data_IF_854081279035
#
_entry.id   IF_854081279035
#
_cell.length_a   1.000
_cell.length_b   1.000
_cell.length_c   1.000
_cell.angle_alpha   90.00
_cell.angle_beta   90.00
_cell.angle_gamma   90.00
#
_symmetry.space_group_name_H-M   'P 1'
#
loop_
_entity.id
_entity.type
_entity.pdbx_description
1 polymer ?
#
# COMPACT_ATOMS: atom_id res chain seq x y z
N UNK A 1 22.86 -9.68 10.20
CA UNK A 1 22.25 -10.01 11.68
C UNK A 1 21.42 -9.66 11.68
N UNK A 2 20.31 -10.48 12.13
CA UNK A 2 18.59 -10.40 12.24
C UNK A 2 19.06 -9.50 13.24
N UNK A 3 18.22 -7.96 13.58
CA UNK A 3 18.40 -7.06 14.52
C UNK A 3 17.11 -6.61 15.09
N UNK A 4 16.25 -8.11 14.85
CA UNK A 4 14.74 -8.57 15.52
C UNK A 4 13.63 -7.08 14.64
N UNK A 5 13.99 -6.78 13.79
CA UNK A 5 12.89 -6.10 12.94
C UNK A 5 12.05 -6.13 12.25
N UNK A 6 10.83 -5.85 12.94
CA UNK A 6 9.92 -6.52 12.24
C UNK A 6 9.15 -5.31 11.46
N UNK A 7 9.62 -4.42 11.03
CA UNK A 7 8.97 -3.40 10.09
C UNK A 7 10.01 -2.53 9.66
N UNK A 8 9.79 -2.08 8.69
CA UNK A 8 10.78 -0.84 7.93
C UNK A 8 9.67 0.26 7.21
N UNK A 9 10.27 1.43 6.70
CA UNK A 9 9.71 2.21 6.25
C UNK A 9 11.38 3.48 5.71
N UNK A 10 10.98 4.02 4.66
CA UNK A 10 11.98 4.69 4.05
C UNK A 10 11.50 6.19 3.68
N UNK A 11 12.40 7.39 4.27
CA UNK A 11 11.92 8.62 3.92
C UNK A 11 12.64 8.67 2.37
N UNK A 12 11.63 9.38 1.69
CA UNK A 12 12.32 9.36 -0.10
C UNK A 12 13.01 10.20 -0.06
N UNK A 13 12.76 11.55 1.04
CA UNK A 13 13.57 13.23 1.04
C UNK A 13 15.23 12.90 1.26
N UNK A 14 15.24 11.58 1.99
CA UNK A 14 16.79 11.56 2.71
C UNK A 14 17.45 10.10 2.73
N UNK A 15 17.42 9.90 1.30
CA UNK A 15 17.70 8.45 0.90
C UNK A 15 19.58 8.18 0.49
N UNK A 16 19.69 9.35 0.58
CA UNK A 16 21.23 10.16 -0.12
C UNK A 16 21.61 10.35 1.48
N UNK A 17 21.35 10.97 2.29
CA UNK A 17 22.18 11.08 3.55
C UNK A 17 21.88 9.64 4.39
N UNK A 18 20.85 9.01 3.95
CA UNK A 18 20.94 6.94 4.59
C UNK A 18 21.96 6.24 3.71
N UNK A 19 22.56 7.22 2.91
CA UNK A 19 23.27 6.70 1.78
C UNK A 19 22.87 5.16 0.86
N UNK A 20 21.69 5.54 0.84
CA UNK A 20 21.18 4.86 -0.16
C UNK A 20 21.10 5.07 -1.76
N UNK A 21 21.63 4.87 -2.87
CA UNK A 21 21.72 4.98 -4.01
C UNK A 21 20.70 5.29 -4.84
N UNK A 22 19.70 4.47 -4.42
CA UNK A 22 18.07 4.21 -4.95
C UNK A 22 17.45 4.06 -3.94
N UNK A 23 16.12 4.33 -4.74
CA UNK A 23 14.97 3.68 -3.69
C UNK A 23 14.56 2.01 -3.65
N UNK A 24 14.16 1.79 -2.42
CA UNK A 24 14.67 -0.40 -2.63
C UNK A 24 12.95 -0.74 -2.84
N UNK A 25 12.25 -0.22 -3.92
CA UNK A 25 11.33 -0.89 -3.83
C UNK A 25 10.90 -2.53 -4.05
N UNK A 26 11.80 -2.87 -4.83
CA UNK A 26 12.09 -4.60 -4.93
C UNK A 26 12.82 -5.23 -3.45
N UNK A 27 13.57 -4.48 -2.74
CA UNK A 27 13.42 -5.00 -1.62
C UNK A 27 12.14 -4.73 -0.20
N UNK A 28 11.46 -3.93 -0.44
CA UNK A 28 10.43 -3.52 0.07
C UNK A 28 9.59 -4.29 0.10
N UNK A 29 9.13 -4.67 -1.59
CA UNK A 29 8.59 -5.74 -1.71
C UNK A 29 8.21 -7.40 -1.06
N UNK A 30 9.77 -7.42 -1.03
CA UNK A 30 10.38 -8.98 -0.51
C UNK A 30 10.53 -9.14 1.00
N UNK A 31 10.51 -7.94 1.37
CA UNK A 31 10.34 -7.65 3.29
C UNK A 31 8.94 -7.94 3.49
N UNK A 32 7.69 -7.71 2.56
CA UNK A 32 6.66 -7.77 3.01
C UNK A 32 6.18 -9.41 2.70
N UNK A 33 7.04 -9.93 1.51
CA UNK A 33 6.36 -11.15 0.58
C UNK A 33 6.99 -12.00 2.45
N UNK A 34 8.11 -11.92 3.28
CA UNK A 34 8.91 -12.46 3.87
C UNK A 34 8.28 -12.48 5.28
N UNK A 35 6.98 -11.52 5.71
CA UNK A 35 6.37 -11.35 6.56
C UNK A 35 6.33 -10.06 7.49
N UNK A 36 7.32 -9.45 6.78
CA UNK A 36 7.98 -7.99 7.67
C UNK A 36 7.31 -7.04 6.94
N UNK A 37 6.86 -5.76 7.91
CA UNK A 37 6.15 -4.86 7.90
C UNK A 37 6.99 -4.17 6.98
N UNK A 38 6.14 -3.15 5.93
CA UNK A 38 6.38 -1.92 5.39
C UNK A 38 5.27 -0.90 4.88
N UNK A 39 5.79 0.47 4.75
CA UNK A 39 5.05 1.39 3.93
C UNK A 39 5.65 2.61 3.74
N UNK A 40 5.32 3.05 3.08
CA UNK A 40 6.37 4.13 2.16
C UNK A 40 6.46 5.30 2.88
N UNK A 41 7.20 6.36 2.64
CA UNK A 41 7.03 7.84 2.78
C UNK A 41 7.55 8.25 4.34
N UNK A 42 8.02 7.11 5.19
CA UNK A 42 8.34 7.67 6.30
C UNK A 42 7.36 6.90 7.05
N UNK A 43 5.89 6.46 6.59
CA UNK A 43 4.93 6.16 7.63
C UNK A 43 5.06 4.69 8.57
N UNK A 44 6.36 5.38 10.36
CA UNK A 44 6.42 4.32 10.53
C UNK A 44 5.45 3.42 11.68
N UNK A 45 4.12 4.01 11.35
CA UNK A 45 2.78 3.60 12.01
C UNK A 45 2.19 2.55 11.13
N UNK A 46 1.71 2.81 10.33
CA UNK A 46 1.69 1.94 9.04
C UNK A 46 1.97 1.07 8.70
N UNK A 47 3.84 1.18 8.70
CA UNK A 47 4.73 0.10 8.61
C UNK A 47 4.48 -0.85 9.82
N UNK A 48 4.32 0.05 11.01
CA UNK A 48 4.10 -1.39 12.11
C UNK A 48 2.59 -2.46 12.15
N UNK A 49 1.64 -1.43 11.85
CA UNK A 49 0.43 -2.06 11.73
C UNK A 49 0.46 -3.06 10.50
N UNK A 50 1.02 -2.75 9.15
CA UNK A 50 1.33 -4.21 8.19
C UNK A 50 2.06 -5.10 8.99
N UNK A 51 3.21 -4.89 9.29
CA UNK A 51 4.07 -6.16 10.34
C UNK A 51 3.17 -6.76 11.34
N UNK A 52 2.84 -6.50 11.85
CA UNK A 52 1.76 -6.96 12.65
C UNK A 52 0.84 -7.98 12.36
N UNK A 53 -0.10 -7.66 10.85
CA UNK A 53 -0.73 -7.92 10.17
C UNK A 53 -0.46 -9.35 9.84
N UNK A 54 1.37 -9.39 9.13
CA UNK A 54 1.48 -10.39 8.24
C UNK A 54 1.78 -11.40 8.90
N UNK A 55 2.01 -11.03 10.18
CA UNK A 55 2.18 -12.41 11.25
C UNK A 55 1.17 -13.17 11.30
N UNK A 56 0.15 -12.50 11.14
CA UNK A 56 -1.42 -13.59 11.38
C UNK A 56 -1.96 -14.34 9.82
N UNK A 57 -1.93 -12.94 8.90
CA UNK A 57 -2.67 -12.88 7.69
C UNK A 57 -1.43 -12.59 6.59
N UNK A 58 -0.43 -13.67 5.58
CA UNK A 58 0.65 -13.40 4.98
C UNK A 58 0.27 -12.67 3.82
N UNK A 59 -1.21 -12.49 3.75
CA UNK A 59 -1.75 -11.96 2.30
C UNK A 59 -2.15 -10.44 2.67
N UNK A 60 -1.31 -9.63 3.44
CA UNK A 60 -1.11 -8.28 4.32
C UNK A 60 -0.56 -7.39 2.87
N UNK A 61 -0.97 -6.15 2.35
CA UNK A 61 -0.20 -5.23 1.64
C UNK A 61 -0.12 -4.14 2.45
N UNK A 62 0.73 -3.24 2.31
CA UNK A 62 0.57 -1.51 2.23
C UNK A 62 -0.31 -1.09 0.54
N UNK A 63 -0.61 0.02 1.16
CA UNK A 63 -1.36 0.30 -0.33
C UNK A 63 -1.41 1.52 0.49
N UNK A 64 -2.06 2.71 -0.80
CA UNK A 64 -2.64 3.78 -0.35
C UNK A 64 -4.07 4.37 -1.05
N UNK A 65 -4.72 4.95 -0.47
CA UNK A 65 -5.99 5.36 -0.89
C UNK A 65 -5.83 6.60 -1.81
N UNK A 66 -5.83 6.81 -3.18
CA UNK A 66 -4.89 7.56 -4.40
C UNK A 66 -6.10 8.08 -4.64
N UNK A 67 -7.26 7.68 -5.41
CA UNK A 67 -8.62 8.10 -6.23
C UNK A 67 -9.53 7.79 -6.51
N UNK A 68 -10.72 8.85 -5.68
CA UNK A 68 -12.08 8.24 -5.80
C UNK A 68 -12.51 8.37 -7.11
N UNK A 69 -13.17 7.49 -7.70
CA UNK A 69 -13.96 7.35 -9.15
C UNK A 69 -15.44 7.48 -8.07
N UNK A 70 -16.40 8.77 -8.21
CA UNK A 70 -17.39 9.29 -8.05
C UNK A 70 -18.46 8.92 -8.88
N UNK A 71 -18.04 8.39 -10.01
CA UNK A 71 -19.30 7.88 -10.85
C UNK A 71 -19.23 6.17 -11.08
N UNK A 72 -18.29 5.21 -10.87
CA UNK A 72 -18.38 4.04 -10.41
C UNK A 72 -18.34 3.51 -9.06
N UNK A 73 -18.42 4.57 -8.33
CA UNK A 73 -18.55 4.20 -6.60
C UNK A 73 -17.33 3.91 -6.32
N UNK A 74 -15.93 3.71 -6.56
CA UNK A 74 -15.22 3.16 -6.48
C UNK A 74 -14.03 3.70 -5.81
N UNK A 75 -12.43 3.01 -5.39
CA UNK A 75 -11.69 3.96 -5.00
C UNK A 75 -10.40 3.50 -5.87
N UNK A 76 -9.61 4.03 -6.61
CA UNK A 76 -7.93 2.79 -7.06
C UNK A 76 -7.19 3.66 -5.59
N UNK A 77 -6.45 2.17 -5.09
CA UNK A 77 -5.64 2.00 -4.62
C UNK A 77 -4.09 2.17 -5.58
N UNK A 78 -3.43 2.60 -5.07
CA UNK A 78 -2.24 2.76 -5.66
C UNK A 78 -1.11 3.19 -4.31
N UNK A 79 0.17 2.65 -4.98
CA UNK A 79 1.52 3.17 -4.87
C UNK A 79 2.64 3.03 -5.59
N UNK A 80 3.75 4.02 -5.94
CA UNK A 80 4.83 3.86 -6.76
C UNK A 80 5.36 2.88 -6.95
N UNK A 81 5.77 1.57 -6.35
CA UNK A 81 5.98 0.26 -6.87
C UNK A 81 6.41 -0.35 -5.84
N UNK A 82 5.87 -0.80 -4.76
CA UNK A 82 5.80 -1.31 -3.58
C UNK A 82 4.54 -2.07 -3.18
N UNK A 83 4.21 -4.06 -3.07
CA UNK A 83 3.24 -4.75 -2.84
C UNK A 83 4.01 -5.64 -2.39
N UNK A 84 2.93 -6.00 -1.46
CA UNK A 84 3.35 -7.72 -0.97
C UNK A 84 3.18 -8.37 -2.16
N UNK A 85 3.67 -8.93 -3.38
CA UNK A 85 4.18 -9.76 -4.16
C UNK A 85 2.76 -11.09 -4.40
N UNK A 86 2.44 -11.77 -3.17
CA UNK A 86 1.42 -12.59 -2.67
C UNK A 86 0.12 -11.97 -3.03
N UNK A 87 -0.09 -10.75 -3.48
CA UNK A 87 -1.62 -10.37 -3.73
C UNK A 87 -1.10 -9.89 -5.12
N UNK A 88 -0.46 -10.08 -5.91
CA UNK A 88 -0.11 -10.10 -7.27
C UNK A 88 -1.31 -10.74 -7.99
N UNK A 89 -2.70 -10.16 -8.52
CA UNK A 89 -3.14 -11.03 -9.64
C UNK A 89 -2.55 -11.43 -10.84
N UNK A 90 -1.68 -10.92 -11.34
CA UNK A 90 -0.86 -11.53 -12.41
C UNK A 90 0.72 -11.70 -12.15
N UNK A 91 1.20 -11.78 -12.62
CA UNK A 91 3.01 -12.04 -12.94
C UNK A 91 3.76 -10.26 -12.66
N UNK A 92 3.91 -10.24 -11.71
CA UNK A 92 4.65 -8.80 -11.21
C UNK A 92 5.23 -8.12 -12.97
N UNK A 93 5.08 -7.35 -12.92
CA UNK A 93 5.95 -6.36 -13.95
C UNK A 93 6.87 -5.54 -13.44
N UNK A 94 8.73 -6.39 -13.46
CA UNK A 94 9.77 -5.44 -13.29
C UNK A 94 10.01 -4.55 -13.94
N UNK A 95 10.59 -2.98 -13.67
CA UNK A 95 10.75 -2.09 -14.98
C UNK A 95 11.70 -1.01 -13.90
N UNK A 96 12.34 -0.39 -14.40
CA UNK A 96 13.03 0.73 -14.11
C UNK A 96 12.18 1.96 -14.26
N UNK A 97 12.35 2.95 -13.43
CA UNK A 97 11.24 3.85 -12.80
C UNK A 97 11.78 5.31 -12.58
N UNK A 98 11.79 6.45 -13.04
CA UNK A 98 12.15 7.87 -13.04
C UNK A 98 12.22 7.99 -11.37
N UNK A 99 12.86 8.33 -10.44
CA UNK A 99 13.10 8.78 -9.26
C UNK A 99 13.32 10.10 -8.82
N UNK A 100 12.22 11.25 -9.48
CA UNK A 100 12.57 12.73 -9.30
C UNK A 100 12.14 13.25 -7.67
N UNK A 101 12.39 12.60 -6.64
CA UNK A 101 11.90 12.97 -5.56
C UNK A 101 12.90 13.49 -4.34
N UNK A 102 14.31 13.09 -5.11
CA UNK A 102 15.27 13.43 -4.53
C UNK A 102 16.80 13.10 -5.80
N UNK A 103 17.92 13.46 -5.25
CA UNK A 103 19.14 13.47 -5.86
C UNK A 103 19.26 11.60 -6.00
N UNK A 104 18.91 10.91 -5.50
CA UNK A 104 19.19 9.79 -5.88
C UNK A 104 18.73 9.68 -8.02
N UNK A 105 19.67 8.07 -8.15
CA UNK A 105 19.52 7.43 -9.30
C UNK A 105 17.89 6.89 -9.66
N UNK A 106 17.45 6.73 -10.57
CA UNK A 106 16.33 5.82 -11.07
C UNK A 106 16.52 4.76 -10.41
N UNK A 107 15.17 4.50 -9.94
CA UNK A 107 15.21 3.03 -9.35
C UNK A 107 14.52 1.82 -9.99
N UNK A 108 14.09 0.52 -9.56
CA UNK A 108 13.70 -0.32 -10.05
C UNK A 108 12.69 -0.63 -9.25
N UNK A 109 11.42 -0.76 -9.97
CA UNK A 109 10.02 -0.46 -9.43
C UNK A 109 9.63 -2.24 -9.73
N UNK A 110 8.13 -2.59 -8.72
CA UNK A 110 7.89 -3.74 -8.83
C UNK A 110 6.05 -3.31 -9.17
N UNK A 111 5.43 -3.60 -10.59
CA UNK A 111 3.93 -3.03 -10.76
C UNK A 111 3.06 -4.56 -10.36
N UNK A 112 2.28 -4.07 -10.22
CA UNK A 112 1.06 -5.50 -10.10
C UNK A 112 0.06 -4.58 -10.25
N UNK A 113 -0.92 -5.78 -10.38
CA UNK A 113 -2.64 -5.07 -9.44
C UNK A 113 -2.87 -6.29 -9.09
N UNK A 114 -3.50 -5.28 -7.71
CA UNK A 114 -4.18 -6.37 -6.73
C UNK A 114 -4.90 -7.18 -7.05
N UNK A 115 -4.97 -8.70 -6.43
CA UNK A 115 -6.13 -9.54 -6.77
C UNK A 115 -7.48 -8.80 -6.64
N UNK A 116 -8.36 -9.60 -7.43
CA UNK A 116 -9.52 -9.44 -7.31
C UNK A 116 -10.42 -9.93 -6.12
N UNK A 117 -11.53 -10.17 -5.56
CA UNK A 117 -12.12 -10.11 -4.92
C UNK A 117 -12.07 -10.11 -3.05
N UNK A 118 -13.12 -10.53 -2.06
CA UNK A 118 -13.30 -9.87 -0.80
C UNK A 118 -12.28 -9.73 -0.34
N UNK A 119 -12.10 -8.39 0.20
CA UNK A 119 -10.63 -7.55 0.99
C UNK A 119 -11.54 -7.44 2.55
N UNK A 120 -10.16 -6.73 3.13
CA UNK A 120 -10.63 -6.17 4.21
C UNK A 120 -9.32 -4.73 4.61
N UNK A 121 -9.91 -3.79 4.34
CA UNK A 121 -9.05 -2.09 4.26
C UNK A 121 -9.18 -1.60 5.87
N UNK A 122 -7.93 -1.75 5.77
CA UNK A 122 -7.52 -1.05 7.52
C UNK A 122 -6.72 -0.23 7.26
N UNK A 123 -6.79 0.92 8.18
CA UNK A 123 -6.02 1.81 8.80
C UNK A 123 -6.33 1.95 10.00
N UNK A 124 -5.26 2.61 10.61
CA UNK A 124 -4.83 3.02 11.92
C UNK A 124 -4.47 4.68 12.16
N UNK A 125 -5.24 5.47 12.69
CA UNK A 125 -5.53 6.50 12.93
C UNK A 125 -4.95 6.99 14.46
N UNK A 126 -4.02 7.93 14.46
CA UNK A 126 -3.66 9.05 15.15
C UNK A 126 -4.56 9.70 15.93
N UNK A 127 -5.20 9.47 17.15
CA UNK A 127 -5.65 10.99 17.60
C UNK A 127 -4.78 11.40 18.43
N UNK A 128 -5.63 12.14 19.35
CA UNK A 128 -4.88 12.84 20.62
C UNK A 128 -4.69 12.02 21.49
N UNK A 129 -5.15 11.64 22.06
CA UNK A 129 -4.66 9.76 23.28
C UNK A 129 -4.77 9.03 23.35
N UNK A 130 -5.29 8.14 21.94
CA UNK A 130 -5.71 7.30 21.01
C UNK A 130 -5.27 6.54 19.97
N UNK A 131 -5.27 5.58 19.54
CA UNK A 131 -5.36 5.08 17.92
C UNK A 131 -6.80 4.42 17.84
N UNK A 132 -7.51 5.22 16.37
CA UNK A 132 -8.37 4.13 16.16
C UNK A 132 -8.12 3.24 14.62
N UNK A 133 -8.11 2.21 14.96
CA UNK A 133 -8.52 1.40 14.05
C UNK A 133 -9.60 1.15 13.12
N UNK A 134 -9.49 1.74 12.08
CA UNK A 134 -10.64 1.82 10.44
C UNK A 134 -10.64 0.18 10.19
N UNK A 135 -11.43 -0.44 10.10
CA UNK A 135 -12.03 -1.68 9.70
C UNK A 135 -12.88 -1.87 8.70
N UNK A 136 -12.81 -1.96 7.50
CA UNK A 136 -14.16 -2.46 6.29
C UNK A 136 -13.55 -3.16 5.57
N UNK A 137 -15.44 -4.14 5.15
CA UNK A 137 -14.80 -4.82 4.42
C UNK A 137 -14.97 -4.30 2.88
N UNK A 138 -14.20 -4.71 1.82
CA UNK A 138 -14.52 -4.49 0.51
C UNK A 138 -14.33 -5.21 -0.69
N UNK A 139 -14.51 -4.82 -1.57
CA UNK A 139 -14.23 -5.58 -2.91
C UNK A 139 -13.16 -5.17 -3.38
N UNK A 140 -12.33 -6.17 -4.12
CA UNK A 140 -11.08 -5.83 -5.13
C UNK A 140 -11.54 -6.13 -6.61
N UNK A 141 -11.62 -5.01 -7.48
CA UNK A 141 -12.39 -5.53 -9.10
C UNK A 141 -11.31 -5.78 -9.79
N UNK A 142 -11.96 -6.81 -10.79
CA UNK A 142 -11.29 -7.31 -11.79
C UNK A 142 -10.52 -6.40 -12.92
N UNK A 143 -10.72 -4.89 -12.31
CA UNK A 143 -10.73 -3.86 -13.56
C UNK A 143 -9.05 -3.23 -13.37
N UNK A 144 -8.14 -3.13 -14.14
CA UNK A 144 -6.81 -2.58 -13.83
C UNK A 144 -5.36 -2.48 -14.90
N UNK A 145 -5.14 -3.57 -15.50
CA UNK A 145 -4.69 -3.67 -16.34
C UNK A 145 -4.99 -3.25 -18.14
N UNK A 146 -5.87 -2.99 -18.40
CA UNK A 146 -6.68 -2.40 -19.62
C UNK A 146 -6.23 -1.10 -19.90
N UNK A 147 -6.70 -0.31 -18.88
CA UNK A 147 -7.01 0.98 -18.70
C UNK A 147 -4.88 1.85 -19.08
N UNK A 148 -4.78 1.61 -20.28
CA UNK A 148 -3.05 1.82 -20.71
C UNK A 148 -2.53 2.50 -20.03
N UNK A 149 -2.59 3.83 -18.89
CA UNK A 149 -2.07 4.90 -18.86
C UNK A 149 -1.34 4.24 -17.33
N UNK A 150 -2.11 3.04 -16.68
CA UNK A 150 -1.73 3.22 -14.94
C UNK A 150 -0.69 1.38 -15.13
N UNK A 151 -0.22 1.03 -16.35
CA UNK A 151 0.58 -0.08 -16.17
C UNK A 151 2.10 0.18 -15.43
N UNK A 152 2.53 1.08 -15.37
CA UNK A 152 3.33 1.85 -14.21
C UNK A 152 3.12 1.99 -12.57
N UNK A 153 2.22 1.51 -12.34
CA UNK A 153 1.98 1.32 -10.79
C UNK A 153 1.40 0.09 -9.87
N UNK A 154 1.94 0.54 -8.79
CA UNK A 154 0.95 -1.10 -7.79
C UNK A 154 -0.40 -0.65 -8.44
N UNK A 155 -1.64 -0.64 -8.23
CA UNK A 155 -3.12 -0.55 -8.05
C UNK A 155 -3.56 -1.93 -8.10
N UNK A 156 -5.54 -1.22 -7.55
CA UNK A 156 -6.16 -2.11 -7.43
C UNK A 156 -7.51 -1.08 -7.31
N UNK A 157 -8.71 -1.93 -7.82
CA UNK A 157 -9.64 -0.38 -7.82
C UNK A 157 -10.82 -1.25 -6.73
N UNK A 158 -11.03 -0.40 -5.61
CA UNK A 158 -11.66 -1.03 -4.45
C UNK A 158 -13.41 -0.58 -4.29
N UNK A 159 -13.88 -1.57 -4.13
CA UNK A 159 -15.62 -1.11 -4.47
C UNK A 159 -15.68 -0.99 -2.59
N UNK A 160 -15.75 0.14 -1.37
CA UNK A 160 -16.58 -0.10 0.09
C UNK A 160 -18.16 -0.74 -0.22
N UNK A 161 -17.85 -1.41 1.04
CA UNK A 161 -19.61 -1.65 1.40
C UNK A 161 -20.35 -0.78 1.43
N UNK A 162 -20.15 0.52 1.72
CA UNK A 162 -20.94 1.11 1.46
C UNK A 162 -20.79 2.60 0.23
N UNK A 163 -21.56 3.01 0.00
CA UNK A 163 -21.66 4.23 -0.73
C UNK A 163 -20.43 5.00 -0.58
N UNK A 164 -19.89 5.42 -1.54
CA UNK A 164 -18.38 6.29 -1.77
C UNK A 164 -18.80 7.46 -0.72
N UNK A 165 -19.84 8.08 -0.78
CA UNK A 165 -19.42 8.74 0.08
C UNK A 165 -19.66 8.87 1.38
N UNK A 166 -20.50 8.53 1.71
CA UNK A 166 -20.73 7.97 3.12
C UNK A 166 -19.70 7.11 3.65
N UNK A 167 -18.48 6.44 3.08
CA UNK A 167 -17.67 5.97 3.49
C UNK A 167 -16.94 6.17 3.75
N UNK A 168 -15.98 7.40 2.60
CA UNK A 168 -15.12 8.41 2.93
C UNK A 168 -14.98 9.69 4.07
N UNK A 169 -16.61 9.70 4.22
CA UNK A 169 -17.53 10.60 5.11
C UNK A 169 -16.95 9.96 6.37
N UNK A 170 -17.09 8.77 6.68
CA UNK A 170 -17.24 8.20 8.10
C UNK A 170 -15.60 7.49 8.36
N UNK A 171 -14.91 7.71 7.21
CA UNK A 171 -13.57 7.30 6.98
C UNK A 171 -12.69 8.34 7.93
N UNK A 172 -12.62 9.68 6.90
CA UNK A 172 -12.43 11.02 7.16
C UNK A 172 -13.06 11.06 9.03
N UNK A 173 -13.80 11.34 9.51
CA UNK A 173 -14.36 11.67 10.79
C UNK A 173 -13.65 10.84 11.99
N UNK A 174 -13.33 9.36 11.58
CA UNK A 174 -12.57 8.38 12.49
C UNK A 174 -11.38 8.63 12.15
N UNK A 175 -10.66 9.52 11.45
CA UNK A 175 -9.57 10.24 11.60
C UNK A 175 -8.83 9.70 10.36
N UNK A 176 -9.03 8.86 9.65
CA UNK A 176 -8.44 7.99 8.20
C UNK A 176 -7.62 8.75 7.60
N UNK A 177 -6.59 7.83 7.09
CA UNK A 177 -5.27 8.74 6.35
C UNK A 177 -4.82 7.74 5.08
N UNK A 178 -4.98 8.65 3.92
CA UNK A 178 -4.55 7.79 2.51
C UNK A 178 -3.68 6.50 2.78
N UNK A 179 -2.89 6.33 3.75
CA UNK A 179 -1.62 4.86 3.34
C UNK A 179 -2.06 4.37 4.62
N UNK A 180 -2.63 2.66 4.25
CA UNK A 180 -3.58 1.74 4.23
C UNK A 180 -3.50 0.73 4.24
N UNK A 181 -4.10 -0.33 4.29
CA UNK A 181 -3.29 -1.74 4.09
C UNK A 181 -4.51 -2.29 3.86
N UNK A 182 -4.97 -3.42 2.86
CA UNK A 182 -5.59 -4.68 2.21
C UNK A 182 -5.26 -5.88 2.47
N UNK A 183 -6.42 -6.63 3.20
CA UNK A 183 -6.00 -7.53 3.57
C UNK A 183 -7.09 -8.33 2.41
N UNK A 184 -6.73 -9.36 1.42
CA UNK A 184 -7.02 -10.13 0.75
C UNK A 184 -7.56 -11.29 0.92
N UNK A 185 -8.66 -12.06 1.11
CA UNK A 185 -9.08 -13.49 1.05
C UNK A 185 -9.27 -13.43 2.97
N UNK A 186 -10.43 -13.23 3.74
CA UNK A 186 -10.47 -13.27 5.14
C UNK A 186 -11.53 -14.84 4.53
#
# INVERSE_FOLDING_TARGET
QDNGLHAATVNFLTLDICGLPKMPFIECCKIMERGQGYAGEGDVLTAGLVGALLQVYPNTTFTEMFCPDWEQDVILLSHMGESNPKLAQWKPLISDCPFNYNSCGDTTAMYNCLRKGKAVYVNLAPMQDHFNLIVSGVEMLDEGLERGAYRHSTQGWMKPCKPLPQFLKEFSLAGGTHHSLSLIHI
#
